data_IF_327458089398
#
_entry.id   IF_327458089398
#
_cell.length_a   1.000
_cell.length_b   1.000
_cell.length_c   1.000
_cell.angle_alpha   90.00
_cell.angle_beta   90.00
_cell.angle_gamma   90.00
#
_symmetry.space_group_name_H-M   'P 1'
#
loop_
_entity.id
_entity.type
_entity.pdbx_description
1 polymer ?
#
# COMPACT_ATOMS: atom_id res chain seq x y z
N UNK A 1 -27.49 -14.83 8.27
CA UNK A 1 -27.97 -13.68 7.37
C UNK A 1 -27.03 -13.16 6.99
N UNK A 2 -27.11 -12.80 5.56
CA UNK A 2 -25.73 -12.26 4.80
C UNK A 2 -26.00 -11.00 4.95
N UNK A 3 -27.14 -9.97 4.71
CA UNK A 3 -27.44 -8.64 4.85
C UNK A 3 -27.72 -8.15 5.83
N UNK A 4 -27.81 -6.48 6.04
CA UNK A 4 -28.22 -5.47 6.80
C UNK A 4 -28.75 -4.22 6.48
N UNK A 5 -30.12 -3.53 6.71
CA UNK A 5 -30.22 -2.60 6.40
C UNK A 5 -29.68 -1.81 7.09
N UNK A 6 -28.69 -0.78 6.18
CA UNK A 6 -28.32 0.34 6.86
C UNK A 6 -28.70 1.44 6.03
N UNK A 7 -28.79 2.32 6.65
CA UNK A 7 -29.83 3.77 5.75
C UNK A 7 -30.44 4.06 4.69
N UNK A 8 -31.26 2.66 5.23
CA UNK A 8 -32.27 2.26 3.98
C UNK A 8 -32.07 1.54 2.30
N UNK A 9 -30.75 1.54 2.81
CA UNK A 9 -30.14 -0.01 1.51
C UNK A 9 -29.84 -1.24 1.94
N UNK A 10 -29.96 -1.84 1.43
CA UNK A 10 -29.69 -3.43 1.40
C UNK A 10 -27.62 -3.50 1.50
N UNK A 11 -27.41 -4.08 2.91
CA UNK A 11 -25.28 -3.71 2.66
C UNK A 11 -25.09 -5.24 3.61
N UNK A 12 -24.00 -5.76 2.43
CA UNK A 12 -23.52 -6.79 2.84
C UNK A 12 -22.73 -6.87 4.36
N UNK A 13 -23.30 -7.64 5.95
CA UNK A 13 -22.61 -7.53 6.97
C UNK A 13 -21.02 -7.56 6.66
N UNK A 14 -20.21 -6.64 7.34
CA UNK A 14 -18.96 -7.25 7.24
C UNK A 14 -18.07 -8.25 7.63
N UNK A 15 -18.85 -9.28 8.53
CA UNK A 15 -18.24 -10.24 8.69
C UNK A 15 -19.15 -11.61 7.49
N UNK A 16 -19.50 -11.20 6.71
CA UNK A 16 -20.19 -11.86 5.56
C UNK A 16 -19.29 -11.60 4.40
N UNK A 17 -18.64 -10.36 3.82
CA UNK A 17 -18.12 -10.03 3.37
C UNK A 17 -16.99 -11.32 2.18
N UNK A 18 -16.06 -11.75 3.54
CA UNK A 18 -15.10 -12.67 3.04
C UNK A 18 -15.65 -13.69 2.09
N UNK A 19 -17.04 -14.64 2.52
CA UNK A 19 -17.82 -15.35 2.09
C UNK A 19 -18.32 -14.61 0.73
N UNK A 20 -19.24 -13.53 0.86
CA UNK A 20 -19.48 -13.13 -0.41
C UNK A 20 -18.27 -12.45 -2.10
N UNK A 21 -17.14 -12.42 -1.24
CA UNK A 21 -16.14 -12.38 -2.13
C UNK A 21 -15.50 -13.70 -2.41
N UNK A 22 -15.16 -14.83 -1.87
CA UNK A 22 -15.16 -16.04 -2.27
C UNK A 22 -16.26 -16.42 -2.86
N UNK A 23 -17.73 -16.18 -3.67
CA UNK A 23 -18.28 -16.61 -4.55
C UNK A 23 -18.95 -16.50 -5.06
N UNK A 24 -18.29 -14.86 -5.60
CA UNK A 24 -17.68 -13.64 -6.69
C UNK A 24 -16.48 -14.31 -7.11
N UNK A 25 -15.03 -14.84 -6.65
CA UNK A 25 -14.23 -14.86 -7.18
C UNK A 25 -14.18 -16.07 -7.47
N UNK A 26 -14.94 -17.38 -7.12
CA UNK A 26 -15.34 -18.51 -7.55
C UNK A 26 -15.74 -18.70 -9.22
N UNK A 27 -16.81 -17.52 -9.24
CA UNK A 27 -17.32 -17.35 -10.18
C UNK A 27 -16.51 -17.09 -11.47
N UNK A 28 -15.85 -15.81 -10.77
CA UNK A 28 -14.50 -15.44 -11.44
C UNK A 28 -13.45 -15.97 -12.54
N UNK A 29 -13.23 -16.96 -11.32
CA UNK A 29 -11.99 -18.69 -11.81
C UNK A 29 -12.95 -18.99 -12.66
N UNK A 30 -14.16 -19.40 -12.45
CA UNK A 30 -14.62 -20.71 -13.06
C UNK A 30 -14.85 -19.92 -14.69
N UNK A 31 -15.29 -18.90 -14.99
CA UNK A 31 -15.20 -17.80 -15.71
C UNK A 31 -13.54 -17.71 -17.15
N UNK A 32 -12.67 -17.75 -16.00
CA UNK A 32 -11.55 -18.10 -16.88
C UNK A 32 -10.64 -16.73 -16.81
N UNK A 33 -11.53 -16.33 -15.63
CA UNK A 33 -10.35 -14.26 -16.09
C UNK A 33 -9.32 -14.66 -15.07
N UNK A 34 -9.09 -15.28 -14.13
CA UNK A 34 -8.32 -15.70 -12.60
C UNK A 34 -7.89 -17.13 -12.85
N UNK A 35 -6.74 -16.77 -12.20
CA UNK A 35 -6.00 -18.07 -11.61
C UNK A 35 -5.45 -18.16 -10.37
N UNK A 36 -5.79 -18.99 -9.29
CA UNK A 36 -5.67 -19.19 -8.27
C UNK A 36 -4.11 -19.67 -8.09
N UNK A 37 -3.47 -18.92 -7.38
CA UNK A 37 -1.99 -19.47 -7.03
C UNK A 37 -1.90 -19.68 -5.32
N UNK A 38 -1.95 -20.80 -5.35
CA UNK A 38 -1.79 -21.01 -3.64
C UNK A 38 -0.55 -20.74 -3.30
N UNK A 39 -0.73 -20.49 -1.65
CA UNK A 39 0.46 -20.25 -0.83
C UNK A 39 1.94 -21.20 -1.04
N UNK A 40 1.38 -22.39 -1.26
CA UNK A 40 2.33 -23.79 -1.32
C UNK A 40 3.57 -23.15 -2.91
N UNK A 41 2.32 -22.73 -3.80
CA UNK A 41 2.93 -22.94 -5.01
C UNK A 41 3.78 -21.29 -5.25
N UNK A 42 3.36 -20.08 -4.70
CA UNK A 42 3.87 -18.94 -4.53
C UNK A 42 4.88 -18.39 -3.66
N UNK A 43 5.08 -19.35 -2.38
CA UNK A 43 6.22 -18.44 -1.35
C UNK A 43 5.34 -18.03 -0.38
N UNK A 44 4.24 -17.37 -0.88
CA UNK A 44 3.56 -16.45 0.03
C UNK A 44 2.63 -16.50 1.36
N UNK A 45 2.68 -15.90 2.46
CA UNK A 45 1.68 -16.40 3.36
C UNK A 45 0.18 -16.64 3.36
N UNK A 46 -0.37 -16.01 2.06
CA UNK A 46 -1.71 -15.84 1.97
C UNK A 46 -1.79 -16.31 -0.46
N UNK A 47 -2.93 -17.14 -0.35
CA UNK A 47 -3.55 -17.45 -1.83
C UNK A 47 -3.52 -15.75 -2.61
N UNK A 48 -2.89 -16.28 -3.86
CA UNK A 48 -2.97 -14.65 -4.58
C UNK A 48 -4.38 -14.93 -5.92
N UNK A 49 -4.62 -14.46 -6.19
CA UNK A 49 -5.45 -14.86 -7.29
C UNK A 49 -4.59 -13.97 -8.38
N UNK A 50 -4.52 -14.41 -9.49
CA UNK A 50 -3.58 -14.02 -10.78
C UNK A 50 -4.58 -13.36 -11.66
N UNK A 51 -4.60 -12.09 -12.61
CA UNK A 51 -5.71 -11.62 -14.16
C UNK A 51 -4.59 -13.12 -14.45
N UNK A 52 -6.15 -13.34 -15.66
CA UNK A 52 -5.57 -13.99 -16.86
C UNK A 52 -5.72 -12.72 -17.77
N UNK A 53 -4.64 -12.23 -18.49
CA UNK A 53 -4.58 -11.09 -19.57
C UNK A 53 -5.47 -11.21 -20.89
N UNK A 54 -6.33 -11.14 -21.12
CA UNK A 54 -7.08 -11.08 -22.12
C UNK A 54 -6.74 -9.41 -22.97
N UNK A 55 -6.06 -9.98 -24.12
CA UNK A 55 -6.11 -8.34 -24.87
C UNK A 55 -7.44 -8.45 -25.60
N UNK A 56 -7.73 -7.23 -25.68
CA UNK A 56 -9.18 -6.78 -26.03
C UNK A 56 -8.59 -5.59 -26.90
N UNK A 57 -9.27 -5.15 -28.41
CA UNK A 57 -9.10 -4.01 -29.16
C UNK A 57 -9.49 -2.73 -28.50
N UNK A 58 -8.84 -2.27 -28.37
CA UNK A 58 -9.09 -0.65 -27.40
C UNK A 58 -9.73 0.42 -28.74
N UNK A 59 -10.66 1.29 -28.16
CA UNK A 59 -11.08 2.29 -28.62
C UNK A 59 -9.76 3.27 -28.47
N UNK A 60 -9.34 4.15 -29.43
CA UNK A 60 -8.54 5.18 -29.18
C UNK A 60 -9.02 6.17 -28.20
N UNK A 61 -8.27 6.12 -27.30
CA UNK A 61 -8.46 7.14 -26.54
C UNK A 61 -8.46 8.74 -27.45
N UNK A 62 -9.40 9.30 -27.04
CA UNK A 62 -10.03 10.97 -27.70
C UNK A 62 -8.75 11.91 -27.08
N UNK A 63 -7.64 12.32 -27.58
CA UNK A 63 -6.86 13.08 -27.19
C UNK A 63 -6.95 14.09 -26.60
N UNK A 64 -8.07 14.79 -26.49
CA UNK A 64 -8.65 15.43 -26.10
C UNK A 64 -8.97 16.00 -24.76
N UNK A 65 -8.42 14.64 -23.89
CA UNK A 65 -8.86 15.06 -22.26
C UNK A 65 -7.33 15.93 -21.85
N UNK A 66 -7.32 17.29 -20.82
CA UNK A 66 -6.28 17.56 -20.68
C UNK A 66 -6.07 16.73 -19.88
N UNK A 67 -4.54 16.65 -20.01
CA UNK A 67 -3.36 15.87 -18.92
C UNK A 67 -4.19 16.48 -17.58
N UNK A 68 -4.79 15.84 -16.72
CA UNK A 68 -4.47 16.61 -14.82
C UNK A 68 -3.22 16.68 -14.65
N UNK A 69 -2.92 18.10 -14.66
CA UNK A 69 -1.27 18.51 -14.43
C UNK A 69 -1.67 18.62 -12.56
N UNK A 70 -0.69 17.03 -12.73
CA UNK A 70 -0.13 16.90 -11.05
C UNK A 70 -0.10 18.30 -10.62
N UNK A 71 -0.53 18.81 -9.52
CA UNK A 71 -0.16 19.67 -8.83
C UNK A 71 1.64 19.28 -8.40
N UNK A 72 2.36 19.85 -9.07
CA UNK A 72 3.76 19.58 -8.51
C UNK A 72 4.00 20.37 -7.29
N UNK A 73 4.08 19.26 -6.15
CA UNK A 73 4.06 19.59 -4.76
C UNK A 73 5.56 19.96 -4.78
N UNK A 74 5.40 21.40 -5.09
CA UNK A 74 6.86 22.07 -4.96
C UNK A 74 6.38 23.73 -4.77
N UNK A 75 6.63 23.91 -3.30
CA UNK A 75 6.42 25.03 -2.90
C UNK A 75 5.39 25.75 -2.73
N UNK A 76 5.10 25.79 -0.97
CA UNK A 76 4.54 26.76 -0.13
C UNK A 76 4.85 25.82 1.07
N UNK A 77 6.37 26.62 1.37
CA UNK A 77 6.70 26.57 2.65
C UNK A 77 7.92 28.02 2.79
N UNK A 78 6.63 28.75 2.99
CA UNK A 78 7.31 30.46 3.00
C UNK A 78 8.80 29.81 4.96
N UNK A 79 9.13 30.46 4.95
CA UNK A 79 10.53 30.11 5.89
C UNK A 79 9.76 30.89 7.34
N UNK A 80 10.59 30.85 8.64
CA UNK A 80 9.78 31.19 9.62
C UNK A 80 9.36 30.38 10.48
N UNK A 81 9.66 29.34 11.52
CA UNK A 81 10.90 29.77 12.66
C UNK A 81 10.92 28.67 13.40
N UNK A 82 11.75 28.22 14.25
CA UNK A 82 12.43 27.00 15.37
C UNK A 82 12.80 25.72 14.57
N UNK A 83 14.07 25.25 14.82
CA UNK A 83 15.27 24.60 14.92
C UNK A 83 14.41 23.43 15.59
N UNK A 84 13.37 22.49 15.17
CA UNK A 84 13.09 21.01 15.81
C UNK A 84 14.21 20.46 15.32
N UNK A 85 15.51 20.33 15.48
CA UNK A 85 16.31 19.23 15.00
C UNK A 85 15.93 18.18 15.05
N UNK A 86 15.82 17.17 13.92
CA UNK A 86 14.77 16.33 14.04
C UNK A 86 15.46 15.00 14.89
N UNK A 87 14.28 14.60 15.69
CA UNK A 87 14.96 13.39 17.05
C UNK A 87 15.95 12.65 16.42
N UNK A 88 16.68 12.30 15.20
CA UNK A 88 17.31 11.57 14.34
C UNK A 88 19.01 12.26 14.39
N UNK A 89 19.06 13.65 14.53
CA UNK A 89 20.62 13.97 14.40
C UNK A 89 20.68 14.44 16.30
N UNK A 90 19.54 14.41 17.28
CA UNK A 90 20.39 14.26 19.04
C UNK A 90 20.64 12.81 18.94
N UNK A 91 19.63 11.89 18.46
CA UNK A 91 20.27 10.19 18.75
C UNK A 91 21.68 10.29 17.73
N UNK A 92 21.81 10.63 16.97
CA UNK A 92 23.34 10.58 16.33
C UNK A 92 24.67 11.13 17.26
N UNK A 93 23.76 12.79 17.25
CA UNK A 93 25.13 12.95 18.35
C UNK A 93 25.39 11.98 19.91
N UNK A 94 24.06 11.95 20.33
CA UNK A 94 24.34 11.00 21.58
C UNK A 94 25.21 9.66 21.09
N UNK A 95 25.22 9.01 20.03
CA UNK A 95 25.70 7.88 19.89
C UNK A 95 27.34 7.81 19.32
N UNK A 96 27.58 8.87 18.13
CA UNK A 96 29.03 9.42 18.47
C UNK A 96 29.45 9.32 19.71
N UNK A 97 28.97 10.43 20.51
CA UNK A 97 30.01 10.38 22.02
C UNK A 97 29.94 9.47 22.73
N UNK A 98 28.74 8.39 22.61
CA UNK A 98 29.29 7.01 23.45
C UNK A 98 30.24 6.34 22.62
N UNK A 99 30.44 6.61 22.11
CA UNK A 99 31.75 5.77 20.62
C UNK A 99 32.60 5.73 20.97
N UNK A 100 32.55 7.28 21.29
CA UNK A 100 34.08 8.05 21.60
C UNK A 100 34.30 7.56 22.78
N UNK A 101 33.82 7.48 23.93
CA UNK A 101 34.20 6.90 24.86
C UNK A 101 34.67 5.84 25.24
N UNK A 102 33.95 4.91 24.79
CA UNK A 102 34.28 3.38 24.29
C UNK A 102 35.73 3.71 23.67
N UNK A 103 35.55 4.17 22.89
CA UNK A 103 37.31 4.12 21.96
C UNK A 103 38.40 4.69 22.72
N UNK A 104 37.89 5.36 23.80
CA UNK A 104 39.02 6.03 25.21
C UNK A 104 39.26 5.07 26.06
N UNK A 105 38.23 4.50 26.67
CA UNK A 105 38.46 3.02 27.45
C UNK A 105 39.16 1.96 26.48
N UNK A 106 38.97 1.49 25.81
CA UNK A 106 39.90 0.56 25.18
C UNK A 106 41.32 1.07 24.05
N UNK A 107 41.24 2.26 24.53
CA UNK A 107 42.94 3.04 24.40
C UNK A 107 43.00 3.00 23.06
N UNK A 108 41.93 3.17 21.56
CA UNK A 108 42.18 3.33 20.13
C UNK A 108 41.85 4.22 20.07
N UNK A 109 41.90 5.67 20.41
CA UNK A 109 41.46 6.59 20.14
C UNK A 109 42.26 7.53 21.27
#
# INVERSE_FOLDING_TARGET
WLGQIRNGEWQIRSKAAHRALDYVMKYVQDAGLVSLVTSKQSGRATDTYLIRNRYYLGVEFSKTRPKPSRPTKRKLREPEEEEELADIEIERKRNMERNRQLLMQLGLA
#
